data_IF_292224783765
#
_entry.id   IF_292224783765
#
_cell.length_a   1.000
_cell.length_b   1.000
_cell.length_c   1.000
_cell.angle_alpha   90.00
_cell.angle_beta   90.00
_cell.angle_gamma   90.00
#
_symmetry.space_group_name_H-M   'P 1'
#
loop_
_entity.id
_entity.type
_entity.pdbx_description
1 polymer ?
#
# COMPACT_ATOMS: atom_id res chain seq x y z
N UNK A 1 -15.90 9.80 3.77
CA UNK A 1 -16.91 10.10 4.81
C UNK A 1 -18.57 9.65 4.30
N UNK A 2 -19.03 9.37 3.09
CA UNK A 2 -20.25 8.31 2.74
C UNK A 2 -19.97 6.95 3.03
N UNK A 3 -18.56 6.38 2.67
CA UNK A 3 -18.17 4.80 2.78
C UNK A 3 -17.95 4.71 4.50
N UNK A 4 -17.90 5.31 5.03
CA UNK A 4 -17.34 5.01 6.50
C UNK A 4 -18.74 5.20 7.10
N UNK A 5 -19.42 6.13 6.96
CA UNK A 5 -20.98 6.34 7.63
C UNK A 5 -21.74 4.96 6.92
N UNK A 6 -21.68 4.52 5.31
CA UNK A 6 -22.63 3.32 5.03
C UNK A 6 -22.10 1.90 6.41
N UNK A 7 -21.13 2.10 6.38
CA UNK A 7 -20.36 0.88 6.61
C UNK A 7 -20.19 0.86 8.35
N UNK A 8 -20.02 1.83 8.81
CA UNK A 8 -20.03 2.08 10.52
C UNK A 8 -18.83 2.40 11.11
N UNK A 9 -18.46 2.34 12.00
CA UNK A 9 -17.70 2.45 13.01
C UNK A 9 -16.21 1.91 12.61
N UNK A 10 -16.54 0.56 12.27
CA UNK A 10 -15.33 -0.49 11.71
C UNK A 10 -15.06 -0.48 10.65
N UNK A 11 -15.03 0.67 9.64
CA UNK A 11 -14.94 0.90 8.31
C UNK A 11 -14.26 2.13 8.48
N UNK A 12 -13.10 2.22 8.14
CA UNK A 12 -12.00 3.58 7.96
C UNK A 12 -11.51 3.66 6.38
N UNK A 13 -11.74 5.00 5.89
CA UNK A 13 -11.58 5.48 4.95
C UNK A 13 -10.13 6.63 5.17
N UNK A 14 -8.82 5.98 4.25
CA UNK A 14 -7.90 6.87 4.17
C UNK A 14 -7.60 7.33 2.83
N UNK A 15 -7.05 8.63 2.58
CA UNK A 15 -6.51 8.91 1.31
C UNK A 15 -5.33 9.35 1.40
N UNK A 16 -4.38 8.87 0.61
CA UNK A 16 -2.50 9.16 0.21
C UNK A 16 -2.45 10.01 -0.74
N UNK A 17 -1.97 11.08 -0.28
CA UNK A 17 -0.98 11.81 -1.32
C UNK A 17 0.13 11.50 -1.69
N UNK A 18 1.02 11.32 -3.13
CA UNK A 18 1.87 10.49 -3.04
C UNK A 18 3.17 11.18 -3.54
N UNK A 19 2.22 12.84 -3.47
CA UNK A 19 3.88 13.72 -4.35
C UNK A 19 4.42 14.31 -2.87
N UNK A 20 3.68 13.70 -1.69
CA UNK A 20 3.79 13.97 -0.19
C UNK A 20 4.39 13.03 0.52
N UNK A 21 5.40 12.28 0.52
CA UNK A 21 5.53 10.66 1.15
C UNK A 21 5.91 10.64 2.76
N UNK A 22 6.36 11.85 2.98
CA UNK A 22 6.59 11.80 4.65
C UNK A 22 5.19 12.27 5.28
N UNK A 23 4.36 12.78 4.45
CA UNK A 23 3.09 13.09 5.04
C UNK A 23 1.73 12.85 3.95
N UNK A 24 1.79 11.51 3.77
CA UNK A 24 1.02 11.39 2.74
C UNK A 24 -0.37 11.11 3.17
N UNK A 25 -0.77 11.17 4.15
CA UNK A 25 -2.22 10.59 4.83
C UNK A 25 -2.77 12.26 5.39
N UNK A 26 -3.33 12.72 3.60
CA UNK A 26 -4.10 13.66 4.03
C UNK A 26 -5.73 13.77 4.28
N UNK A 27 -6.36 12.39 4.45
CA UNK A 27 -7.72 12.16 4.89
C UNK A 27 -8.13 11.11 5.60
N UNK A 28 -8.70 10.96 6.69
CA UNK A 28 -8.89 9.78 7.67
C UNK A 28 -10.01 9.85 7.88
N UNK A 29 -10.91 8.67 7.86
CA UNK A 29 -12.45 8.78 9.06
C UNK A 29 -12.33 7.45 9.54
N UNK A 30 -12.89 7.33 10.72
CA UNK A 30 -12.87 6.23 11.44
C UNK A 30 -11.36 5.65 11.80
N UNK A 31 -10.43 6.26 11.77
CA UNK A 31 -8.80 6.18 12.14
C UNK A 31 -8.40 5.13 13.31
N UNK A 32 -9.52 4.58 14.20
CA UNK A 32 -9.46 3.78 15.02
C UNK A 32 -8.94 1.84 14.92
N UNK A 33 -9.67 2.19 12.82
CA UNK A 33 -9.01 0.60 13.02
C UNK A 33 -7.73 0.51 12.37
N UNK A 34 -6.83 1.07 11.78
CA UNK A 34 -5.51 1.22 11.50
C UNK A 34 -4.66 2.41 12.69
N UNK A 35 -5.54 3.14 13.58
CA UNK A 35 -4.72 3.99 14.65
C UNK A 35 -3.95 5.56 13.54
N UNK A 36 -4.08 5.36 11.99
CA UNK A 36 -3.75 6.82 11.20
C UNK A 36 -3.86 7.93 11.55
N UNK A 37 -3.41 8.90 11.32
CA UNK A 37 -3.58 10.53 11.76
C UNK A 37 -3.08 11.03 10.39
N UNK A 38 -4.04 12.06 9.97
CA UNK A 38 -3.57 12.77 8.99
C UNK A 38 -2.05 13.68 9.17
N UNK A 39 -1.64 13.54 8.36
CA UNK A 39 0.12 13.91 8.25
C UNK A 39 0.86 12.62 8.34
N UNK A 40 0.51 11.61 8.74
CA UNK A 40 1.79 10.36 8.67
C UNK A 40 1.88 10.51 7.76
N UNK A 41 3.38 9.46 7.54
CA UNK A 41 3.94 9.04 6.20
C UNK A 41 3.33 7.76 5.80
N UNK A 42 3.96 7.15 4.70
CA UNK A 42 3.30 6.11 4.36
C UNK A 42 4.22 4.72 5.90
N UNK A 43 3.43 3.71 6.21
CA UNK A 43 4.14 2.96 6.56
C UNK A 43 4.95 1.96 6.05
N UNK A 44 5.98 1.18 6.21
CA UNK A 44 6.36 0.32 5.35
C UNK A 44 5.35 -0.94 4.72
N UNK A 45 4.62 -1.51 5.62
CA UNK A 45 3.96 -2.33 5.21
C UNK A 45 2.80 -1.82 3.81
N UNK A 46 2.71 -0.73 3.88
CA UNK A 46 1.55 -0.33 2.97
C UNK A 46 2.08 0.06 1.66
N UNK A 47 3.69 0.43 1.23
CA UNK A 47 4.44 0.35 0.53
C UNK A 47 4.72 -1.07 -0.10
N UNK A 48 5.24 -2.03 0.99
CA UNK A 48 5.58 -3.06 0.55
C UNK A 48 4.47 -4.16 0.10
N UNK A 49 3.40 -4.19 0.78
CA UNK A 49 2.81 -5.29 1.03
C UNK A 49 1.24 -4.87 0.06
N UNK A 50 1.40 -3.50 -0.07
CA UNK A 50 0.12 -3.27 -1.16
C UNK A 50 0.39 -2.35 -2.20
N UNK A 51 1.44 -1.42 -2.17
CA UNK A 51 1.60 -0.91 -3.34
C UNK A 51 2.68 -1.89 -4.45
N UNK A 52 3.59 -2.25 -3.51
CA UNK A 52 4.19 -3.36 -4.89
C UNK A 52 4.45 -4.58 -5.19
N UNK A 53 3.37 -5.47 -3.93
CA UNK A 53 3.18 -6.75 -4.08
C UNK A 53 2.02 -7.00 -4.49
N UNK A 54 0.90 -6.44 -4.65
CA UNK A 54 -0.20 -6.45 -5.34
C UNK A 54 -0.77 -6.19 -6.60
N UNK A 55 -1.31 -7.07 -7.54
CA UNK A 55 -1.71 -6.65 -8.78
C UNK A 55 -2.63 -5.86 -8.85
N UNK A 56 -2.68 -4.86 -8.97
CA UNK A 56 -3.74 -3.81 -9.36
C UNK A 56 -4.33 -3.96 -10.92
N UNK A 57 -5.86 -4.54 -10.88
CA UNK A 57 -6.57 -4.34 -11.90
C UNK A 57 -7.44 -3.15 -12.09
N UNK A 58 -7.25 -2.53 -12.97
CA UNK A 58 -8.07 -1.30 -13.10
C UNK A 58 -7.81 0.06 -12.03
N UNK A 59 -6.64 -0.15 -11.58
CA UNK A 59 -6.05 0.90 -10.42
C UNK A 59 -6.86 0.49 -9.01
N UNK A 60 -7.79 -0.66 -8.98
CA UNK A 60 -8.40 -1.61 -7.58
C UNK A 60 -7.37 -2.70 -7.46
N UNK A 61 -6.98 -2.95 -6.12
CA UNK A 61 -6.95 -4.14 -5.65
C UNK A 61 -7.75 -4.09 -4.26
N UNK A 62 -8.72 -5.35 -4.75
CA UNK A 62 -9.98 -5.19 -3.58
C UNK A 62 -9.84 -6.48 -2.68
N UNK A 63 -10.56 -6.55 -1.50
CA UNK A 63 -10.71 -7.73 -0.84
C UNK A 63 -9.29 -8.83 0.01
N UNK A 64 -8.17 -7.93 -0.17
CA UNK A 64 -7.18 -8.36 0.94
C UNK A 64 -7.15 -8.15 2.22
N UNK A 65 -6.97 -9.08 2.87
CA UNK A 65 -6.45 -9.70 4.20
C UNK A 65 -5.26 -8.92 5.05
N UNK A 66 -5.08 -7.77 5.93
CA UNK A 66 -3.39 -7.52 6.59
C UNK A 66 -4.04 -7.63 7.88
N UNK A 67 -2.91 -7.95 8.59
CA UNK A 67 -2.97 -7.87 10.23
C UNK A 67 -2.42 -6.57 10.28
N UNK A 68 -3.35 -5.77 11.66
CA UNK A 68 -3.03 -4.77 12.42
C UNK A 68 -2.46 -5.20 13.18
N UNK A 69 -1.71 -3.91 13.80
CA UNK A 69 -0.40 -4.01 14.91
C UNK A 69 -0.46 -4.36 16.45
N UNK A 70 -1.90 -4.85 16.39
CA UNK A 70 -3.03 -5.16 17.21
C UNK A 70 -3.00 -6.74 17.27
N UNK A 71 -2.86 -7.74 16.08
CA UNK A 71 -2.88 -8.45 15.59
C UNK A 71 -4.30 -8.88 14.85
N UNK A 72 -5.32 -7.58 15.03
CA UNK A 72 -6.51 -7.31 14.07
C UNK A 72 -6.36 -7.85 12.61
N UNK A 73 -7.15 -8.27 12.61
CA UNK A 73 -8.10 -9.08 11.32
C UNK A 73 -8.48 -7.75 10.62
N UNK A 74 -8.10 -7.18 9.41
CA UNK A 74 -8.04 -6.34 8.99
C UNK A 74 -8.54 -6.61 7.09
N UNK A 75 -9.47 -6.48 6.61
CA UNK A 75 -10.27 -6.32 5.12
C UNK A 75 -10.12 -5.21 4.48
N UNK A 76 -8.81 -5.10 3.44
CA UNK A 76 -8.47 -3.70 2.99
C UNK A 76 -9.18 -3.78 1.34
N UNK A 77 -9.07 -2.66 0.83
CA UNK A 77 -9.02 -2.52 -0.66
C UNK A 77 -8.77 -0.88 -0.64
N UNK A 78 -7.97 -1.33 -1.76
CA UNK A 78 -7.16 0.23 -2.36
C UNK A 78 -7.74 0.25 -3.65
N UNK A 79 -7.74 1.59 -4.26
CA UNK A 79 -7.98 2.14 -5.65
C UNK A 79 -6.97 3.20 -5.72
N UNK A 80 -6.34 3.22 -6.52
CA UNK A 80 -4.91 4.17 -7.20
C UNK A 80 -6.23 5.43 -7.56
N UNK A 81 -4.96 6.68 -7.44
CA UNK A 81 -5.80 7.75 -7.88
C UNK A 81 -4.92 8.49 -9.02
N UNK A 82 -5.20 9.04 -10.24
CA UNK A 82 -4.55 9.37 -11.25
C UNK A 82 -4.46 10.77 -11.33
N UNK A 83 -3.89 11.36 -11.89
CA UNK A 83 -4.42 12.64 -12.71
C UNK A 83 -4.79 11.97 -14.49
N UNK A 84 -4.91 13.80 -14.73
CA UNK A 84 -5.68 13.99 -15.96
C UNK A 84 -4.49 13.27 -17.45
N UNK A 85 -3.06 13.49 -16.70
CA UNK A 85 -1.72 12.74 -17.42
C UNK A 85 -2.10 11.10 -17.40
N UNK A 86 -2.23 10.53 -16.40
CA UNK A 86 -2.28 9.06 -16.06
C UNK A 86 -1.48 8.64 -15.38
N UNK A 87 -0.90 10.02 -14.34
CA UNK A 87 0.29 9.71 -13.26
C UNK A 87 -0.43 9.42 -12.22
N UNK A 88 0.00 8.11 -11.77
CA UNK A 88 -0.96 8.38 -9.88
C UNK A 88 -0.12 9.00 -8.71
N UNK A 89 -0.77 9.65 -8.27
CA UNK A 89 -0.83 10.90 -7.43
C UNK A 89 -0.98 10.75 -5.83
N UNK A 90 -2.00 8.91 -6.08
CA UNK A 90 -2.92 8.92 -4.83
C UNK A 90 -3.56 7.81 -4.55
N UNK A 91 -3.94 7.44 -3.28
CA UNK A 91 -4.45 6.26 -3.33
C UNK A 91 -5.69 6.43 -1.76
N UNK A 92 -6.68 6.01 -2.37
CA UNK A 92 -7.76 5.49 -1.90
C UNK A 92 -7.85 4.35 -0.89
N UNK A 93 -7.66 4.36 0.53
CA UNK A 93 -7.98 3.05 0.91
C UNK A 93 -9.36 2.90 1.94
N UNK A 94 -9.73 1.81 1.58
CA UNK A 94 -10.91 1.54 2.80
C UNK A 94 -10.81 0.15 3.22
N UNK A 95 -10.21 0.27 4.80
CA UNK A 95 -10.40 -0.72 6.04
C UNK A 95 -11.58 -1.58 6.46
N UNK A 96 -11.59 -2.32 6.90
CA UNK A 96 -12.50 -3.29 7.54
C UNK A 96 -11.96 -3.62 8.87
N UNK A 97 -12.34 -3.24 9.79
CA UNK A 97 -12.08 -4.27 11.17
C UNK A 97 -12.87 -5.71 11.23
N UNK A 98 -12.07 -6.83 11.16
CA UNK A 98 -12.96 -8.00 10.66
C UNK A 98 -13.37 -8.73 12.46
N UNK A 99 -12.49 -7.93 13.29
CA UNK A 99 -12.05 -8.25 14.97
C UNK A 99 -14.01 -9.26 15.36
N UNK A 100 -15.02 -8.26 15.54
CA UNK A 100 -15.81 -8.74 16.04
C UNK A 100 -16.93 -9.52 15.12
N UNK A 101 -16.51 -9.47 13.90
CA UNK A 101 -16.44 -10.80 13.03
C UNK A 101 -16.22 -11.90 13.26
N UNK A 102 -15.32 -11.93 13.73
CA UNK A 102 -14.28 -13.36 13.76
C UNK A 102 -14.76 -13.86 14.83
N UNK A 103 -15.03 -12.95 15.98
CA UNK A 103 -15.44 -13.08 17.42
C UNK A 103 -16.33 -14.23 17.13
N UNK A 104 -17.73 -13.42 16.79
CA UNK A 104 -18.78 -13.51 16.16
C UNK A 104 -18.71 -15.27 15.86
N UNK A 105 -18.10 -15.60 14.82
CA UNK A 105 -18.07 -16.35 14.69
C UNK A 105 -17.51 -17.49 15.03
N UNK A 106 -16.48 -17.47 15.83
CA UNK A 106 -16.02 -18.62 16.94
C UNK A 106 -17.16 -18.74 18.08
N UNK A 107 -18.15 -18.06 18.36
CA UNK A 107 -19.06 -18.04 19.47
C UNK A 107 -20.17 -18.67 18.79
N UNK A 108 -20.22 -18.85 17.74
CA UNK A 108 -21.41 -19.43 16.64
C UNK A 108 -20.75 -21.40 16.79
N UNK A 109 -19.46 -21.13 16.16
CA UNK A 109 -18.84 -22.36 16.20
C UNK A 109 -18.44 -23.18 17.53
N UNK A 110 -18.40 -22.65 18.89
CA UNK A 110 -18.57 -23.20 19.84
C UNK A 110 -19.57 -23.49 20.45
N UNK A 111 -21.02 -22.73 20.08
CA UNK A 111 -22.13 -22.92 20.53
C UNK A 111 -23.24 -24.25 19.41
N UNK A 112 -22.83 -24.28 18.75
CA UNK A 112 -23.24 -25.59 17.40
C UNK A 112 -22.18 -26.46 17.53
N UNK A 113 -20.79 -26.60 18.43
CA UNK A 113 -19.85 -27.65 18.58
C UNK A 113 -19.26 -27.91 17.24
N UNK A 114 -19.04 -27.10 16.70
CA UNK A 114 -18.27 -27.17 15.40
C UNK A 114 -16.86 -26.76 15.42
N UNK A 115 -15.89 -27.57 14.63
CA UNK A 115 -14.20 -27.06 14.78
C UNK A 115 -14.67 -25.37 14.78
N UNK A 116 -13.48 -24.74 15.67
CA UNK A 116 -13.18 -23.22 14.94
C UNK A 116 -13.15 -22.66 13.38
N UNK A 117 -14.09 -21.48 13.02
CA UNK A 117 -14.59 -21.33 11.51
C UNK A 117 -12.90 -20.64 10.95
N UNK A 118 -12.38 -20.99 10.24
CA UNK A 118 -10.96 -21.08 9.40
C UNK A 118 -11.31 -19.58 8.74
N UNK A 119 -10.78 -18.48 9.19
CA UNK A 119 -10.61 -17.37 8.88
C UNK A 119 -9.01 -17.57 8.12
N UNK A 120 -9.40 -17.61 6.32
CA UNK A 120 -8.35 -17.84 6.02
C UNK A 120 -7.26 -16.98 5.84
N UNK A 121 -6.06 -17.39 6.03
CA UNK A 121 -4.58 -17.20 6.72
C UNK A 121 -4.72 -15.40 5.30
N UNK A 122 -3.55 -15.02 6.09
CA UNK A 122 -3.26 -13.46 5.61
C UNK A 122 -2.39 -14.29 4.08
N UNK A 123 -2.44 -14.14 2.80
CA UNK A 123 -1.97 -14.58 1.62
C UNK A 123 -0.76 -14.03 1.97
N UNK A 124 0.60 -15.27 1.82
CA UNK A 124 1.47 -15.19 1.74
C UNK A 124 2.16 -14.65 0.28
N UNK A 125 2.49 -13.32 0.03
CA UNK A 125 2.87 -13.03 -1.51
C UNK A 125 3.99 -13.11 -1.23
N UNK A 126 4.63 -13.37 -2.56
CA UNK A 126 6.07 -13.90 -2.34
C UNK A 126 6.68 -12.05 -2.80
N UNK A 127 7.13 -11.40 -1.93
CA UNK A 127 7.42 -10.89 -2.02
C UNK A 127 8.80 -10.03 -2.56
N UNK A 128 9.56 -11.03 -3.08
CA UNK A 128 11.10 -10.78 -3.27
C UNK A 128 11.07 -10.89 -4.68
N UNK A 129 10.31 -11.39 -5.90
CA UNK A 129 10.33 -11.18 -7.12
C UNK A 129 9.88 -9.72 -7.43
N UNK A 130 8.27 -9.75 -6.64
CA UNK A 130 7.75 -7.93 -6.97
C UNK A 130 8.40 -6.82 -6.58
N UNK A 131 9.15 -7.06 -6.04
CA UNK A 131 10.16 -5.57 -5.41
C UNK A 131 11.08 -5.13 -6.66
N UNK A 132 11.60 -6.10 -7.16
CA UNK A 132 12.24 -6.15 -8.32
C UNK A 132 11.96 -5.78 -9.44
N UNK A 133 10.82 -6.14 -9.77
CA UNK A 133 9.62 -5.53 -11.42
C UNK A 133 9.24 -4.08 -11.06
N UNK A 134 9.18 -3.63 -9.94
CA UNK A 134 8.59 -2.30 -9.76
C UNK A 134 9.86 -1.34 -9.13
N UNK A 135 10.94 -1.98 -8.67
CA UNK A 135 12.26 -1.16 -9.03
C UNK A 135 12.42 -0.78 -10.19
N UNK A 136 12.07 -1.88 -11.21
CA UNK A 136 12.27 -1.59 -12.57
C UNK A 136 11.59 -0.67 -13.13
N UNK A 137 10.28 -0.53 -12.75
CA UNK A 137 9.31 -0.21 -13.12
C UNK A 137 9.59 1.69 -12.84
N UNK A 138 9.61 1.66 -11.47
CA UNK A 138 9.46 3.09 -10.73
C UNK A 138 10.98 3.84 -11.74
N UNK A 139 12.35 2.92 -11.67
CA UNK A 139 13.54 3.12 -12.52
C UNK A 139 13.11 3.98 -14.09
N UNK A 140 12.63 2.80 -14.89
CA UNK A 140 12.02 2.77 -16.06
C UNK A 140 11.10 3.86 -16.40
N UNK A 141 9.99 4.65 -15.41
CA UNK A 141 9.60 5.65 -15.41
C UNK A 141 9.80 6.76 -15.31
N UNK A 142 11.33 6.60 -14.16
CA UNK A 142 12.03 7.71 -14.04
C UNK A 142 13.15 8.26 -15.33
N UNK A 143 13.70 7.54 -15.89
CA UNK A 143 14.82 7.52 -16.87
C UNK A 143 13.93 7.43 -18.22
N UNK A 144 12.28 6.99 -18.21
CA UNK A 144 11.63 7.31 -19.52
C UNK A 144 12.80 6.39 -21.14
N UNK A 145 12.47 6.90 -21.71
CA UNK A 145 13.10 6.77 -22.88
C UNK A 145 14.31 7.02 -23.45
N UNK A 146 14.79 7.77 -22.21
CA UNK A 146 16.09 8.35 -22.28
C UNK A 146 17.67 6.52 -21.94
N UNK A 147 18.71 6.61 -22.89
CA UNK A 147 19.52 5.89 -22.65
C UNK A 147 20.45 6.57 -21.85
N UNK A 148 21.15 5.71 -20.43
CA UNK A 148 21.01 6.22 -19.31
C UNK A 148 22.86 6.09 -19.76
N UNK A 149 23.50 5.13 -20.66
CA UNK A 149 24.28 5.35 -21.41
C UNK A 149 25.36 6.15 -22.07
N UNK A 150 24.18 6.49 -22.90
CA UNK A 150 24.11 8.10 -23.32
C UNK A 150 24.12 9.17 -22.82
N UNK A 151 23.76 9.40 -21.04
CA UNK A 151 23.49 10.45 -20.54
C UNK A 151 24.83 11.17 -20.02
N UNK A 152 24.72 12.42 -19.94
CA UNK A 152 26.02 12.90 -19.97
C UNK A 152 26.32 13.01 -17.96
N UNK A 153 27.53 13.23 -17.42
CA UNK A 153 27.99 13.09 -15.65
C UNK A 153 26.66 13.65 -15.18
N UNK A 154 26.30 15.00 -15.57
CA UNK A 154 25.30 15.89 -14.74
C UNK A 154 23.85 15.75 -14.71
N UNK A 155 23.67 14.68 -15.86
CA UNK A 155 22.34 14.09 -16.25
C UNK A 155 22.29 12.79 -15.43
N UNK A 156 23.41 12.33 -15.17
CA UNK A 156 23.52 11.25 -14.41
C UNK A 156 23.04 11.78 -12.97
N UNK A 157 23.94 12.71 -12.65
CA UNK A 157 24.01 13.44 -10.90
C UNK A 157 22.55 13.89 -11.15
N UNK A 158 21.89 14.75 -11.91
CA UNK A 158 20.53 15.04 -11.83
C UNK A 158 19.69 14.04 -11.12
N UNK A 159 19.60 12.76 -11.84
CA UNK A 159 18.40 11.64 -11.99
C UNK A 159 18.58 11.02 -10.52
N UNK A 160 20.32 11.03 -10.38
CA UNK A 160 20.41 10.23 -8.80
C UNK A 160 20.22 10.98 -7.59
N UNK A 161 20.09 12.43 -7.71
CA UNK A 161 19.51 13.49 -6.72
C UNK A 161 18.03 13.17 -6.96
N UNK A 162 17.54 13.38 -8.15
CA UNK A 162 15.75 13.46 -8.25
C UNK A 162 15.38 12.07 -7.32
N UNK A 163 16.10 10.66 -8.16
CA UNK A 163 15.55 9.76 -6.89
C UNK A 163 16.19 9.45 -5.36
N UNK A 164 17.27 10.13 -4.77
CA UNK A 164 17.16 10.15 -3.78
C UNK A 164 16.73 11.30 -3.02
N UNK A 165 15.84 12.30 -3.65
CA UNK A 165 14.74 13.22 -2.92
C UNK A 165 13.32 12.61 -2.84
N UNK A 166 13.42 11.82 -3.47
CA UNK A 166 12.00 10.77 -3.59
C UNK A 166 12.39 9.68 -2.68
N UNK A 167 13.63 9.47 -2.39
CA UNK A 167 13.39 8.11 -0.80
C UNK A 167 13.47 7.27 -1.58
N UNK A 168 14.30 6.90 -3.14
CA UNK A 168 13.97 5.27 -3.70
C UNK A 168 14.76 4.66 -3.68
N UNK A 169 16.00 5.12 -3.05
CA UNK A 169 17.03 4.14 -2.24
C UNK A 169 16.65 3.90 -0.76
N UNK A 170 15.82 4.25 0.05
CA UNK A 170 15.42 3.55 0.71
C UNK A 170 14.54 2.16 1.01
N UNK A 171 14.26 1.80 -0.05
CA UNK A 171 13.83 1.02 -0.74
C UNK A 171 14.52 -0.35 -0.77
N UNK A 172 14.86 -1.73 0.03
CA UNK A 172 15.82 -2.98 -0.16
C UNK A 172 16.14 -2.73 -1.86
N UNK A 173 17.02 -3.02 -2.00
CA UNK A 173 17.84 -3.62 -3.15
C UNK A 173 17.96 -2.65 -5.00
N UNK A 174 17.45 -1.32 -4.13
CA UNK A 174 17.52 -0.04 -5.46
C UNK A 174 18.51 -0.08 -5.42
N UNK A 175 19.27 0.34 -4.24
CA UNK A 175 20.89 0.33 -4.83
C UNK A 175 22.05 -0.34 -5.32
N UNK A 176 21.48 -1.42 -5.28
CA UNK A 176 22.53 -2.60 -6.24
C UNK A 176 22.06 -2.68 -7.73
N UNK A 177 20.93 -2.25 -8.08
CA UNK A 177 20.35 -2.27 -9.12
C UNK A 177 20.39 -0.86 -10.15
N UNK A 178 20.76 0.30 -9.44
CA UNK A 178 20.84 1.19 -10.12
C UNK A 178 22.23 1.30 -10.38
N UNK A 179 23.39 0.55 -9.58
CA UNK A 179 24.77 0.23 -10.05
C UNK A 179 25.11 -0.53 -11.31
N UNK A 180 24.05 -1.28 -11.20
CA UNK A 180 24.32 -2.01 -12.51
C UNK A 180 24.00 -0.95 -14.34
#
# INVERSE_FOLDING_TARGET
>A
KLISQTFGSHCEVIIHDFDRPQNSVVYTENNVVTNRAVGESFTEYFVKEVLLSRKFNNDCCANYIMEGKDGKKIKSSTALIRDLNGKVIGALCVNIDLSRIVQFMGDISTLLGMPDAIVPPAEEVDVVSSIREIVDDIIDRTIGDQDVESMSRDQKIALIRFMNDREIFTIKGTLDKVAE
#
